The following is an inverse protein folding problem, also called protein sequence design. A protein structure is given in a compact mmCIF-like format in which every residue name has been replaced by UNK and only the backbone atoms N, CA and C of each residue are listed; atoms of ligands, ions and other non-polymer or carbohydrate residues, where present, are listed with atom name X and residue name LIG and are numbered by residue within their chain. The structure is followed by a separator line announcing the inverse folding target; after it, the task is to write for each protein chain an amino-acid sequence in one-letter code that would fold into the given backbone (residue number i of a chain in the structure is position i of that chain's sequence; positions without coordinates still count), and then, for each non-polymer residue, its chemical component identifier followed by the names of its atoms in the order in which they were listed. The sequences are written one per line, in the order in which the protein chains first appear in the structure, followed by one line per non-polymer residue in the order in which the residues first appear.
data_IF_995384724943
#
_entry.id   IF_995384724943
#
_cell.length_a   1.000
_cell.length_b   1.000
_cell.length_c   1.000
_cell.angle_alpha   90.00
_cell.angle_beta   90.00
_cell.angle_gamma   90.00
#
_symmetry.space_group_name_H-M   'P 1'
#
loop_
_entity.id
_entity.type
_entity.pdbx_description
1 polymer ?
#
# COMPACT_ATOMS: atom_id res chain seq x y z
N UNK A 1 3.89 2.88 27.51
CA UNK A 1 4.12 1.98 27.32
C UNK A 1 4.61 0.74 26.41
N UNK A 2 5.37 1.72 25.46
CA UNK A 2 5.63 0.31 24.25
C UNK A 2 6.94 -0.62 24.31
N UNK A 3 6.65 -1.35 25.65
CA UNK A 3 7.40 -2.47 25.65
C UNK A 3 8.46 -2.84 24.46
N UNK A 4 9.72 -2.48 24.57
CA UNK A 4 10.85 -3.40 23.60
C UNK A 4 10.33 -4.26 22.65
N UNK A 5 9.85 -4.56 21.80
CA UNK A 5 9.38 -5.48 21.09
C UNK A 5 11.04 -6.15 20.12
N UNK A 6 11.04 -7.50 20.24
CA UNK A 6 12.08 -8.19 19.89
C UNK A 6 12.50 -7.81 18.53
N UNK A 7 13.75 -7.51 17.91
CA UNK A 7 13.77 -6.40 16.40
C UNK A 7 12.90 -7.84 15.38
N UNK A 8 13.06 -9.37 15.60
CA UNK A 8 12.03 -10.17 15.13
C UNK A 8 10.60 -9.67 14.76
N UNK A 9 10.09 -9.75 15.94
CA UNK A 9 8.82 -8.93 16.16
C UNK A 9 8.37 -7.86 15.61
N UNK A 10 9.20 -6.70 15.63
CA UNK A 10 8.94 -6.08 14.94
C UNK A 10 8.71 -6.03 13.19
N UNK A 11 9.36 -7.27 12.34
CA UNK A 11 10.11 -7.12 11.55
C UNK A 11 8.62 -8.17 11.12
N UNK A 12 7.90 -8.58 11.98
CA UNK A 12 7.01 -9.80 11.54
C UNK A 12 5.64 -8.85 11.29
N UNK A 13 5.55 -8.27 12.58
CA UNK A 13 4.50 -7.05 12.52
C UNK A 13 4.41 -6.14 11.23
N UNK A 14 5.36 -5.77 10.60
CA UNK A 14 6.07 -5.05 9.68
C UNK A 14 5.41 -5.41 8.59
N UNK A 15 5.67 -6.72 7.93
CA UNK A 15 5.52 -7.63 6.84
C UNK A 15 4.08 -7.82 6.68
N UNK A 16 2.82 -7.71 8.02
CA UNK A 16 2.08 -8.04 8.10
C UNK A 16 1.10 -6.81 7.98
N UNK A 17 1.54 -5.45 8.57
CA UNK A 17 0.87 -4.43 8.42
C UNK A 17 1.15 -4.07 6.67
N UNK A 18 1.75 -4.10 6.11
CA UNK A 18 2.33 -4.59 4.42
C UNK A 18 1.09 -5.09 3.52
N UNK A 19 1.01 -6.63 3.71
CA UNK A 19 0.01 -7.18 3.38
C UNK A 19 -1.18 -6.48 3.26
N UNK A 20 -1.55 -6.32 4.81
CA UNK A 20 -3.06 -5.52 4.87
C UNK A 20 -2.80 -4.55 4.28
N UNK A 21 -1.91 -3.37 4.06
CA UNK A 21 -1.75 -2.18 3.37
C UNK A 21 -1.87 -2.43 1.87
N UNK A 22 -1.56 -3.45 1.33
CA UNK A 22 -1.44 -3.92 -0.05
C UNK A 22 -3.18 -4.28 -0.50
N UNK A 23 -3.73 -4.87 -0.02
CA UNK A 23 -4.77 -5.67 0.29
C UNK A 23 -6.18 -4.15 0.19
N UNK A 24 -5.90 -3.20 0.76
CA UNK A 24 -6.41 -2.31 1.16
C UNK A 24 -6.74 -1.13 -0.22
N UNK A 25 -5.91 -1.30 -0.43
CA UNK A 25 -5.45 -0.42 -1.78
C UNK A 25 -5.36 -1.11 -2.91
N UNK A 26 -5.09 -2.34 -3.30
CA UNK A 26 -5.73 -2.66 -4.19
C UNK A 26 -7.52 -3.11 -4.70
N UNK A 27 -7.97 -3.02 -3.66
CA UNK A 27 -9.24 -3.16 -3.18
C UNK A 27 -9.79 -1.64 -3.61
N UNK A 28 -9.58 -0.53 -3.10
CA UNK A 28 -9.51 0.70 -3.63
C UNK A 28 -9.53 0.80 -4.49
N UNK A 29 -8.11 0.25 -5.59
CA UNK A 29 -7.55 0.64 -6.99
C UNK A 29 -8.56 -0.32 -7.84
N UNK A 30 -9.17 -1.25 -7.74
CA UNK A 30 -10.17 -1.76 -8.41
C UNK A 30 -11.37 -1.37 -8.40
N UNK A 31 -12.16 -0.56 -7.23
CA UNK A 31 -12.90 -0.17 -6.80
C UNK A 31 -12.92 1.41 -7.62
N UNK A 32 -12.38 2.20 -8.11
CA UNK A 32 -12.44 3.47 -8.65
C UNK A 32 -12.23 2.81 -10.13
N UNK A 33 -11.26 1.74 -10.38
CA UNK A 33 -11.01 1.22 -11.48
C UNK A 33 -12.36 0.97 -12.90
N UNK A 34 -13.33 -0.07 -11.64
CA UNK A 34 -14.38 -0.49 -12.27
C UNK A 34 -15.25 1.48 -12.77
N UNK A 35 -15.12 2.28 -12.49
CA UNK A 35 -15.25 3.27 -12.52
C UNK A 35 -15.14 4.15 -13.82
N UNK A 36 -13.43 3.44 -14.17
CA UNK A 36 -13.02 4.48 -15.25
C UNK A 36 -13.35 3.66 -16.84
N UNK A 37 -14.83 2.81 -16.74
CA UNK A 37 -15.12 2.15 -17.76
C UNK A 37 -16.20 2.97 -18.43
N UNK A 38 -15.93 3.10 -19.93
CA UNK A 38 -16.69 3.86 -20.98
C UNK A 38 -15.93 5.98 -21.12
N UNK A 39 -14.43 5.79 -20.31
CA UNK A 39 -13.47 6.88 -20.49
C UNK A 39 -12.84 6.31 -21.58
N UNK A 40 -11.98 7.37 -22.33
CA UNK A 40 -11.30 7.09 -23.00
C UNK A 40 -9.97 6.44 -22.67
N UNK A 41 -9.25 5.19 -23.54
CA UNK A 41 -8.19 4.43 -23.01
C UNK A 41 -6.71 5.09 -22.27
N UNK A 42 -6.63 6.53 -22.17
CA UNK A 42 -6.21 7.22 -21.39
C UNK A 42 -6.02 7.16 -19.76
N UNK A 43 -7.22 7.66 -19.69
CA UNK A 43 -7.94 8.05 -18.37
C UNK A 43 -7.37 6.55 -17.89
N UNK A 44 -7.99 5.11 -18.16
CA UNK A 44 -7.33 4.05 -17.22
C UNK A 44 -5.85 3.11 -17.42
N UNK A 45 -5.20 4.01 -17.88
CA UNK A 45 -3.65 3.99 -18.69
C UNK A 45 -3.27 4.74 -17.53
N UNK A 46 -3.53 6.10 -17.33
CA UNK A 46 -2.52 7.09 -16.31
C UNK A 46 -3.24 6.28 -14.96
N UNK A 47 -4.50 6.16 -14.49
CA UNK A 47 -4.47 5.89 -13.28
C UNK A 47 -4.10 4.57 -13.10
N UNK A 48 -4.07 3.80 -13.60
CA UNK A 48 -3.11 2.31 -13.28
C UNK A 48 -1.53 2.94 -13.22
N UNK A 49 -1.44 3.56 -13.54
CA UNK A 49 0.36 4.10 -13.67
C UNK A 49 0.53 4.73 -12.55
N UNK A 50 -0.58 5.87 -12.56
CA UNK A 50 -0.12 6.09 -10.74
C UNK A 50 -0.37 5.53 -9.84
N UNK A 51 -1.32 4.44 -9.78
CA UNK A 51 -1.55 3.57 -8.89
C UNK A 51 -0.46 2.51 -8.33
N UNK A 52 -0.12 1.95 -9.59
CA UNK A 52 1.52 1.39 -9.63
C UNK A 52 2.09 1.69 -8.39
N UNK A 53 2.46 3.33 -8.62
CA UNK A 53 3.64 3.85 -7.79
C UNK A 53 3.08 4.23 -6.82
N UNK A 54 1.75 4.64 -6.66
CA UNK A 54 1.48 5.29 -5.11
C UNK A 54 1.22 5.02 -3.82
N UNK A 55 1.39 3.54 -4.21
CA UNK A 55 1.11 2.93 -2.61
C UNK A 55 1.99 3.10 -2.26
N UNK A 56 3.61 3.21 -2.55
CA UNK A 56 4.38 2.79 -1.71
C UNK A 56 4.82 4.33 -1.03
N UNK A 57 4.47 5.11 -1.29
CA UNK A 57 4.40 6.33 -0.45
C UNK A 57 4.23 6.34 0.96
N UNK A 58 2.68 5.36 1.36
CA UNK A 58 2.52 5.62 3.11
C UNK A 58 3.52 4.88 3.93
N UNK A 59 4.17 3.54 3.03
CA UNK A 59 5.16 2.76 3.63
C UNK A 59 6.06 3.62 4.18
N UNK A 60 6.85 4.03 3.49
CA UNK A 60 8.11 4.72 3.85
C UNK A 60 8.30 4.98 5.77
N UNK A 61 7.17 5.33 6.34
CA UNK A 61 7.21 5.65 8.15
C UNK A 61 7.40 4.32 8.79
N UNK A 62 6.47 3.09 7.65
CA UNK A 62 6.87 1.62 8.40
C UNK A 62 7.90 1.46 8.52
N UNK A 63 8.64 1.30 7.25
CA UNK A 63 10.08 0.95 6.85
C UNK A 63 11.10 1.07 7.97
N UNK A 64 10.98 3.10 8.56
CA UNK A 64 11.61 3.40 9.24
C UNK A 64 11.50 2.90 10.57
N UNK A 65 10.05 2.44 10.67
CA UNK A 65 9.61 1.96 12.62
C UNK A 65 10.14 0.22 12.29
N UNK A 66 10.38 -0.50 11.32
CA UNK A 66 10.42 -2.06 11.34
C UNK A 66 12.31 -1.83 11.41
N UNK A 67 13.00 -0.45 11.03
CA UNK A 67 14.40 -0.56 11.02
C UNK A 67 14.73 0.05 11.94
N UNK A 68 14.35 0.29 13.02
CA UNK A 68 14.49 1.23 14.35
C UNK A 68 14.23 0.61 15.60
#
# INVERSE_FOLDING_TARGET
MLKAMPSGAKKALGCLAIVAWLIAWIAGAVMIGERLHGLPAIAPLLFYAFAGVAWVFPLRPLFRWMNG
#
